data_IF_441623692701
#
_entry.id   IF_441623692701
#
_cell.length_a   1.000
_cell.length_b   1.000
_cell.length_c   1.000
_cell.angle_alpha   90.00
_cell.angle_beta   90.00
_cell.angle_gamma   90.00
#
_symmetry.space_group_name_H-M   'P 1'
#
loop_
_entity.id
_entity.type
_entity.pdbx_description
1 polymer ?
#
# COMPACT_ATOMS: atom_id res chain seq x y z
N UNK A 1 2.65 13.57 1.95
CA UNK A 1 1.41 13.66 2.47
C UNK A 1 1.61 12.14 3.53
N UNK A 2 1.64 10.86 2.96
CA UNK A 2 2.28 9.83 4.20
C UNK A 2 3.19 10.13 5.08
N UNK A 3 4.47 10.25 4.64
CA UNK A 3 5.24 10.52 5.87
C UNK A 3 5.06 11.55 6.86
N UNK A 4 4.59 12.67 6.52
CA UNK A 4 4.27 13.68 7.03
C UNK A 4 2.86 13.40 8.03
N UNK A 5 1.67 12.95 7.56
CA UNK A 5 0.64 12.15 8.66
C UNK A 5 1.36 11.51 9.45
N UNK A 6 2.07 10.37 8.99
CA UNK A 6 2.63 9.31 9.99
C UNK A 6 3.21 10.06 11.30
N UNK A 7 4.46 10.77 10.74
CA UNK A 7 5.32 11.46 11.75
C UNK A 7 4.02 12.24 12.79
N UNK A 8 3.08 13.12 12.52
CA UNK A 8 2.07 13.87 12.85
C UNK A 8 1.27 13.07 14.04
N UNK A 9 0.77 11.83 13.22
CA UNK A 9 0.11 11.26 14.44
C UNK A 9 0.62 10.06 15.23
N UNK A 10 1.70 9.54 14.95
CA UNK A 10 2.17 8.45 15.57
C UNK A 10 3.55 9.20 16.66
N UNK A 11 4.68 10.05 15.94
CA UNK A 11 5.50 10.37 16.41
C UNK A 11 6.63 9.74 15.56
N UNK A 12 6.53 8.91 14.97
CA UNK A 12 7.99 8.26 14.13
C UNK A 12 7.68 8.25 12.53
N UNK A 13 9.01 8.28 11.95
CA UNK A 13 9.52 8.30 11.06
C UNK A 13 9.32 7.26 10.28
N UNK A 14 8.87 6.70 9.36
CA UNK A 14 8.94 5.58 8.18
C UNK A 14 9.21 5.87 7.50
N UNK A 15 10.07 5.23 6.45
CA UNK A 15 10.58 5.08 5.64
C UNK A 15 9.70 4.55 4.56
N UNK A 16 8.89 5.43 3.42
CA UNK A 16 8.31 5.30 2.48
C UNK A 16 8.69 4.04 1.12
N UNK A 17 9.87 3.91 0.97
CA UNK A 17 10.32 2.63 0.11
C UNK A 17 10.17 1.53 0.13
N UNK A 18 10.04 1.09 1.68
CA UNK A 18 9.94 0.22 2.28
C UNK A 18 8.11 -0.38 1.81
N UNK A 19 7.09 0.64 1.33
CA UNK A 19 6.46 0.28 0.31
C UNK A 19 6.49 -0.34 -1.19
N UNK A 20 7.16 0.09 -1.86
CA UNK A 20 7.68 -0.51 -3.17
C UNK A 20 9.05 -1.61 -3.56
N UNK A 21 10.00 -1.34 -2.08
CA UNK A 21 11.47 -2.16 -2.19
C UNK A 21 10.72 -3.46 -0.87
N UNK A 22 10.80 -4.49 -1.37
CA UNK A 22 10.51 -5.64 -0.10
C UNK A 22 11.13 -5.84 0.81
N UNK A 23 13.04 -5.75 0.40
CA UNK A 23 13.98 -5.54 1.57
C UNK A 23 13.53 -4.88 2.39
N UNK A 24 13.24 -3.53 2.59
CA UNK A 24 12.95 -2.66 3.56
C UNK A 24 11.89 -3.63 4.48
N UNK A 25 12.09 -3.31 6.10
CA UNK A 25 11.26 -3.03 6.83
C UNK A 25 10.39 -2.10 7.16
N UNK A 26 8.90 -2.17 6.67
CA UNK A 26 8.48 -1.27 7.24
C UNK A 26 8.30 -0.59 8.40
N UNK A 27 8.91 -1.16 9.22
CA UNK A 27 8.89 -0.45 10.86
C UNK A 27 7.59 -0.04 11.62
N UNK A 28 6.58 -0.63 11.09
CA UNK A 28 4.94 -0.82 11.89
C UNK A 28 4.63 -1.80 12.39
N UNK A 29 3.75 -1.79 13.08
CA UNK A 29 3.19 -3.26 13.48
C UNK A 29 2.12 -3.68 12.45
N UNK A 30 2.32 -4.80 12.16
CA UNK A 30 2.19 -5.65 11.45
C UNK A 30 2.50 -5.22 9.81
N UNK A 31 3.30 -4.48 9.36
CA UNK A 31 3.57 -3.55 8.61
C UNK A 31 3.87 -4.23 6.84
N UNK A 32 4.50 -5.84 7.52
CA UNK A 32 5.19 -6.67 6.57
C UNK A 32 3.88 -7.65 5.75
N UNK A 33 2.94 -8.08 6.41
CA UNK A 33 1.55 -8.71 6.75
C UNK A 33 0.69 -7.75 6.00
N UNK A 34 0.53 -6.38 6.43
CA UNK A 34 -0.16 -5.39 5.33
C UNK A 34 0.51 -5.35 3.89
N UNK A 35 1.50 -5.30 4.04
CA UNK A 35 2.65 -4.77 2.17
C UNK A 35 1.72 -5.94 1.23
N UNK A 36 2.39 -7.66 2.52
CA UNK A 36 1.97 -8.51 1.56
C UNK A 36 0.52 -8.58 1.33
N UNK A 37 -0.52 -8.93 2.22
CA UNK A 37 -2.18 -8.24 1.59
C UNK A 37 -2.52 -7.41 0.20
N UNK A 38 -1.69 -6.32 0.57
CA UNK A 38 -1.80 -5.24 -0.73
C UNK A 38 -1.59 -5.67 -1.69
N UNK A 39 -0.26 -6.81 -1.88
CA UNK A 39 0.39 -6.72 -2.73
C UNK A 39 -0.44 -7.95 -3.40
N UNK A 40 -1.17 -9.26 -2.72
CA UNK A 40 -1.56 -9.55 -3.05
C UNK A 40 -3.21 -9.36 -3.86
N UNK A 41 -3.79 -8.42 -3.13
CA UNK A 41 -4.80 -7.80 -3.65
C UNK A 41 -4.86 -7.45 -4.96
N UNK A 42 -3.40 -6.59 -5.20
CA UNK A 42 -3.55 -6.66 -6.60
C UNK A 42 -2.94 -7.31 -7.68
N UNK A 43 -2.37 -8.79 -7.39
CA UNK A 43 -1.67 -9.39 -8.22
C UNK A 43 -2.45 -10.89 -8.61
N UNK A 44 -3.82 -11.08 -7.20
CA UNK A 44 -5.03 -11.92 -6.96
C UNK A 44 -4.03 -13.26 -6.44
N UNK A 45 -2.68 -12.90 -6.07
CA UNK A 45 -2.11 -14.27 -5.23
C UNK A 45 -1.53 -14.37 -4.47
N UNK A 46 -1.93 -15.55 -3.73
CA UNK A 46 -1.44 -16.07 -2.45
C UNK A 46 -3.08 -14.85 -1.22
N UNK A 47 -3.68 -14.62 -2.20
CA UNK A 47 -4.91 -13.76 -1.12
C UNK A 47 -5.03 -14.44 0.39
N UNK A 48 -5.60 -15.35 0.47
CA UNK A 48 -6.14 -16.39 1.48
C UNK A 48 -4.78 -16.51 2.68
N UNK A 49 -3.24 -17.03 1.93
CA UNK A 49 -2.41 -16.87 2.81
C UNK A 49 -2.13 -16.08 3.57
N UNK A 50 -2.11 -14.64 2.82
CA UNK A 50 -1.78 -12.96 3.15
C UNK A 50 -2.90 -12.59 4.22
N UNK A 51 -3.90 -12.63 3.66
CA UNK A 51 -5.39 -12.30 4.81
C UNK A 51 -4.98 -13.14 5.99
N UNK A 52 -4.92 -14.36 5.80
CA UNK A 52 -4.69 -15.67 7.28
C UNK A 52 -3.51 -14.89 8.27
N UNK A 53 -2.60 -14.74 7.50
CA UNK A 53 -1.24 -13.98 8.06
C UNK A 53 -1.11 -12.56 8.52
N UNK A 54 -1.85 -12.13 7.88
CA UNK A 54 -2.52 -10.50 8.78
C UNK A 54 -3.88 -10.68 10.08
N UNK A 55 -4.13 -11.76 9.67
CA UNK A 55 -5.67 -12.22 11.01
C UNK A 55 -5.18 -12.29 11.91
N UNK A 56 -3.67 -13.43 12.06
CA UNK A 56 -3.17 -13.89 12.67
C UNK A 56 -1.95 -12.76 13.99
N UNK A 57 -1.22 -11.49 13.00
CA UNK A 57 -0.50 -10.93 13.55
C UNK A 57 -1.66 -9.45 14.30
N UNK A 58 -2.69 -9.25 13.41
CA UNK A 58 -3.31 -7.80 13.97
C UNK A 58 -4.50 -8.41 14.19
N UNK A 59 -5.53 -9.74 14.19
CA UNK A 59 -7.16 -10.12 13.96
C UNK A 59 -7.56 -9.31 12.81
N UNK A 60 -8.73 -10.52 12.78
CA UNK A 60 -9.96 -10.43 11.78
C UNK A 60 -10.21 -8.95 11.11
N UNK A 61 -10.10 -8.14 12.70
CA UNK A 61 -11.12 -7.09 12.31
C UNK A 61 -9.94 -5.86 11.51
N UNK A 62 -8.63 -5.90 12.02
CA UNK A 62 -7.39 -5.00 10.86
C UNK A 62 -7.17 -5.72 9.73
N UNK A 63 -7.58 -6.82 9.40
CA UNK A 63 -7.00 -8.05 8.23
C UNK A 63 -8.62 -6.97 7.02
N UNK A 64 -9.77 -7.04 8.10
CA UNK A 64 -10.75 -6.51 7.06
C UNK A 64 -10.63 -4.87 6.75
N UNK A 65 -10.68 -4.25 7.80
CA UNK A 65 -9.96 -2.81 7.67
C UNK A 65 -9.21 -2.87 6.39
N UNK A 66 -8.04 -3.53 6.17
CA UNK A 66 -7.36 -3.15 5.18
C UNK A 66 -7.57 -4.03 3.93
N UNK A 67 -8.34 -4.38 4.00
CA UNK A 67 -8.98 -4.93 2.67
C UNK A 67 -10.30 -4.07 2.24
N UNK A 68 -10.92 -2.99 2.98
CA UNK A 68 -11.31 -2.49 2.43
C UNK A 68 -11.11 -1.03 2.43
N UNK A 69 -9.91 -0.75 2.84
CA UNK A 69 -8.83 0.29 1.93
C UNK A 69 -8.42 -0.17 0.57
N UNK A 70 -7.82 -1.17 0.09
CA UNK A 70 -7.74 -1.58 -0.69
C UNK A 70 -8.93 -1.86 -1.87
N UNK A 71 -9.65 -2.60 -1.45
CA UNK A 71 -11.12 -2.25 -2.25
C UNK A 71 -11.24 -0.93 -2.57
N UNK A 72 -11.31 -0.21 -1.78
CA UNK A 72 -11.77 1.52 -2.42
C UNK A 72 -10.79 2.14 -3.07
N UNK A 73 -9.64 1.56 -3.30
CA UNK A 73 -8.58 2.26 -4.45
C UNK A 73 -8.63 1.19 -5.74
N UNK A 74 -9.02 0.17 -5.50
CA UNK A 74 -9.00 -0.66 -6.94
C UNK A 74 -10.29 0.28 -7.44
N UNK A 75 -11.39 0.15 -6.43
CA UNK A 75 -12.27 1.07 -7.16
C UNK A 75 -11.60 2.24 -7.88
N UNK A 76 -11.56 3.09 -7.24
CA UNK A 76 -10.69 4.49 -7.77
C UNK A 76 -9.60 4.11 -8.95
N UNK A 77 -8.66 3.42 -9.01
CA UNK A 77 -8.00 2.90 -10.05
C UNK A 77 -9.01 3.06 -11.21
N UNK A 78 -9.90 1.69 -11.45
CA UNK A 78 -10.78 1.54 -12.73
C UNK A 78 -11.90 2.85 -12.97
N UNK A 79 -11.92 3.75 -12.44
CA UNK A 79 -13.01 5.01 -12.95
C UNK A 79 -11.61 5.56 -13.35
N UNK A 80 -10.36 5.75 -12.60
CA UNK A 80 -9.13 6.67 -13.53
C UNK A 80 -8.68 6.19 -15.08
N UNK A 81 -8.75 4.77 -14.80
CA UNK A 81 -8.23 3.98 -16.00
C UNK A 81 -9.79 4.11 -16.87
N UNK A 82 -10.93 4.25 -16.86
CA UNK A 82 -12.13 4.20 -17.49
C UNK A 82 -12.10 5.59 -18.23
N UNK A 83 -11.90 6.50 -17.47
CA UNK A 83 -12.10 8.23 -18.05
C UNK A 83 -10.50 8.69 -18.72
N UNK A 84 -9.50 7.67 -18.94
CA UNK A 84 -8.26 8.03 -19.29
C UNK A 84 -7.69 9.06 -18.38
N UNK A 85 -7.79 9.41 -17.52
CA UNK A 85 -7.22 10.71 -16.11
C UNK A 85 -5.60 10.67 -16.14
N UNK A 86 -5.30 11.82 -16.81
CA UNK A 86 -3.94 11.67 -17.09
C UNK A 86 -3.13 12.04 -15.38
N UNK A 87 -2.05 11.05 -15.23
CA UNK A 87 -1.05 11.91 -14.24
C UNK A 87 -0.75 13.38 -14.20
N UNK A 88 -0.97 13.78 -13.22
CA UNK A 88 -0.49 15.21 -12.66
C UNK A 88 1.16 15.33 -13.56
N UNK A 89 1.27 16.26 -14.24
CA UNK A 89 2.99 16.70 -14.67
C UNK A 89 4.02 17.30 -13.25
N UNK A 90 3.28 17.15 -12.36
CA UNK A 90 4.35 17.69 -10.96
C UNK A 90 4.25 16.36 -10.18
N UNK A 91 3.82 15.74 -10.64
CA UNK A 91 3.90 14.42 -10.01
C UNK A 91 4.98 13.30 -10.57
N UNK A 92 5.20 13.86 -12.19
CA UNK A 92 6.43 12.94 -13.04
C UNK A 92 7.40 12.43 -12.22
N UNK A 93 7.81 13.32 -11.39
CA UNK A 93 8.83 13.25 -10.73
C UNK A 93 9.12 11.57 -9.62
N UNK A 94 7.55 11.43 -9.35
CA UNK A 94 7.63 10.01 -8.48
C UNK A 94 7.84 8.79 -9.12
N UNK A 95 7.45 8.84 -10.99
CA UNK A 95 8.03 7.72 -11.49
C UNK A 95 9.48 7.40 -11.60
N UNK A 96 10.34 8.52 -11.63
CA UNK A 96 11.69 8.12 -11.38
C UNK A 96 12.21 7.88 -10.10
N UNK A 97 11.66 8.09 -8.54
CA UNK A 97 11.49 7.75 -7.25
C UNK A 97 11.00 6.65 -7.64
N UNK A 98 10.07 5.94 -8.45
CA UNK A 98 9.90 4.34 -7.92
C UNK A 98 10.24 3.66 -8.96
N UNK A 99 11.66 4.20 -9.76
CA UNK A 99 12.52 3.21 -10.73
C UNK A 99 11.59 3.07 -12.27
N UNK A 100 10.39 3.88 -12.23
CA UNK A 100 9.91 3.11 -13.45
C UNK A 100 9.94 3.95 -14.62
N UNK A 101 11.00 3.37 -15.88
CA UNK A 101 11.42 3.95 -17.02
C UNK A 101 10.38 5.03 -17.96
N UNK A 102 10.55 5.47 -18.37
CA UNK A 102 9.87 6.57 -19.49
C UNK A 102 9.50 6.04 -20.68
#
# INVERSE_FOLDING_TARGET
MLRVSVQKTTGTTVDLRAVVDDRIDPELPAGLELRSLATAMVTGQRLEETRAALSRAAGPQMAAAAIGVCANFEMMNRILDATGCPAPERLRFVAELLGIPR
#
